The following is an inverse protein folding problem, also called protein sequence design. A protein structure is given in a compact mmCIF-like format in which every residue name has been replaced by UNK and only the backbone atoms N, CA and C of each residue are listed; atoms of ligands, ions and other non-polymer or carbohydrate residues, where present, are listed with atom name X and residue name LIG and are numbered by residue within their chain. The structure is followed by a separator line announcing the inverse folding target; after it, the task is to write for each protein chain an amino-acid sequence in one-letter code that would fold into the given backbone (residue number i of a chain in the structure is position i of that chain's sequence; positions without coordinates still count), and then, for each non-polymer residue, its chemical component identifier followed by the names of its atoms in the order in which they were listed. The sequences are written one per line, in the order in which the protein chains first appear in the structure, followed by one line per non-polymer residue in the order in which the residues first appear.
data_IF_878138864031
#
_entry.id   IF_878138864031
#
_cell.length_a   1.000
_cell.length_b   1.000
_cell.length_c   1.000
_cell.angle_alpha   90.00
_cell.angle_beta   90.00
_cell.angle_gamma   90.00
#
_symmetry.space_group_name_H-M   'P 1'
#
loop_
_entity.id
_entity.type
_entity.pdbx_description
1 polymer ?
#
# COMPACT_ATOMS: atom_id res chain seq x y z
N UNK A 1 -2.93 -1.11 -12.16
CA UNK A 1 -2.77 -1.71 -10.82
C UNK A 1 -2.90 -0.55 -9.81
N UNK A 2 -3.58 -1.14 -8.53
CA UNK A 2 -3.09 -0.12 -7.50
C UNK A 2 -1.81 0.72 -7.30
N UNK A 3 -0.73 0.05 -7.59
CA UNK A 3 0.53 0.26 -7.16
C UNK A 3 1.13 1.88 -7.95
N UNK A 4 0.48 1.28 -9.66
CA UNK A 4 0.64 2.96 -10.24
C UNK A 4 -0.43 3.98 -10.20
N UNK A 5 -1.78 3.59 -9.74
CA UNK A 5 -2.75 4.54 -8.92
C UNK A 5 -2.05 5.39 -7.47
N UNK A 6 -1.13 4.45 -7.14
CA UNK A 6 -0.87 5.65 -5.55
C UNK A 6 0.74 5.95 -6.24
N UNK A 7 1.56 5.51 -6.88
CA UNK A 7 2.34 6.45 -7.68
C UNK A 7 1.84 7.47 -8.39
N UNK A 8 1.04 7.35 -8.90
CA UNK A 8 0.42 8.62 -9.39
C UNK A 8 -0.11 10.16 -8.69
N UNK A 9 -0.85 9.35 -8.00
CA UNK A 9 -0.86 10.25 -6.36
C UNK A 9 0.38 11.52 -5.76
N UNK A 10 0.79 10.57 -5.55
CA UNK A 10 2.54 10.95 -5.34
C UNK A 10 2.85 12.60 -6.04
N UNK A 11 2.84 11.76 -7.53
CA UNK A 11 3.66 13.03 -8.43
C UNK A 11 2.70 14.01 -8.69
N UNK A 12 1.28 14.56 -8.32
CA UNK A 12 0.51 14.93 -8.43
C UNK A 12 0.33 16.30 -7.05
N UNK A 13 0.57 16.25 -5.77
CA UNK A 13 0.78 16.55 -4.78
C UNK A 13 1.17 18.11 -5.40
N UNK A 14 0.31 18.93 -4.76
CA UNK A 14 0.33 20.06 -5.41
C UNK A 14 0.89 21.34 -4.06
N UNK A 15 1.25 20.93 -3.14
CA UNK A 15 1.60 21.23 -1.90
C UNK A 15 3.21 21.04 -2.36
N UNK A 16 3.86 20.31 -3.31
CA UNK A 16 5.11 19.83 -3.43
C UNK A 16 5.67 21.04 -3.98
N UNK A 17 4.78 21.93 -5.35
CA UNK A 17 5.21 22.32 -5.86
C UNK A 17 4.99 23.93 -5.20
N UNK A 18 4.56 23.94 -4.01
CA UNK A 18 4.52 25.10 -2.77
C UNK A 18 6.21 25.04 -1.84
N UNK A 19 6.26 23.73 -1.99
CA UNK A 19 7.48 23.69 -1.01
C UNK A 19 9.22 24.26 -1.58
N UNK A 20 9.13 23.99 -3.02
CA UNK A 20 10.30 24.77 -3.44
C UNK A 20 10.58 25.50 -3.61
N UNK A 21 9.56 26.77 -3.10
CA UNK A 21 9.48 28.22 -2.80
C UNK A 21 9.53 28.86 -2.14
N UNK A 22 9.54 27.75 -0.61
CA UNK A 22 9.88 28.27 0.73
C UNK A 22 10.98 27.89 1.81
N UNK A 23 11.26 29.60 2.26
CA UNK A 23 12.37 29.38 2.93
C UNK A 23 12.02 29.59 4.21
N UNK A 24 10.52 29.50 5.37
CA UNK A 24 9.84 29.63 6.40
C UNK A 24 9.44 28.18 6.83
N UNK A 25 10.62 27.48 7.72
CA UNK A 25 10.15 26.85 8.51
C UNK A 25 8.88 25.98 9.04
N UNK A 26 8.43 26.92 9.96
CA UNK A 26 6.79 26.70 10.09
C UNK A 26 6.24 26.49 9.15
N UNK A 27 6.15 27.32 7.92
CA UNK A 27 5.18 27.20 7.06
C UNK A 27 5.41 26.18 5.94
N UNK A 28 6.53 25.43 5.36
CA UNK A 28 7.34 24.12 5.22
C UNK A 28 6.76 22.87 6.37
N UNK A 29 6.63 23.30 7.38
CA UNK A 29 5.56 22.21 8.36
C UNK A 29 4.70 22.33 8.52
N UNK A 30 3.73 22.89 7.93
CA UNK A 30 2.14 23.55 7.55
C UNK A 30 2.04 22.57 6.32
N UNK A 31 3.00 22.86 5.51
CA UNK A 31 2.78 22.23 3.75
C UNK A 31 2.98 20.79 3.65
N UNK A 32 3.56 20.35 4.72
CA UNK A 32 3.64 18.85 4.82
C UNK A 32 3.05 18.52 5.48
N UNK A 33 2.43 19.05 6.26
CA UNK A 33 1.53 18.35 7.63
C UNK A 33 0.46 17.91 6.72
N UNK A 34 -0.20 19.12 5.96
CA UNK A 34 -1.05 18.76 4.83
C UNK A 34 -1.02 18.41 4.22
N UNK A 35 -0.21 18.19 3.47
CA UNK A 35 -0.03 17.55 2.17
C UNK A 35 0.08 15.94 2.48
N UNK A 36 0.56 15.52 3.70
CA UNK A 36 0.53 13.75 3.65
C UNK A 36 -1.08 13.96 4.50
N UNK A 37 -1.70 14.82 5.09
CA UNK A 37 -3.16 14.89 5.67
C UNK A 37 -3.70 14.34 4.26
N UNK A 38 -3.48 15.30 2.96
CA UNK A 38 -5.07 15.33 2.16
C UNK A 38 -4.44 13.72 1.52
N UNK A 39 -2.78 12.98 1.55
CA UNK A 39 -2.37 12.40 0.88
C UNK A 39 -3.10 10.94 1.03
N UNK A 40 -3.36 10.90 3.00
CA UNK A 40 -3.57 9.51 3.54
C UNK A 40 -5.50 9.79 3.30
N UNK A 41 -5.79 10.63 3.27
CA UNK A 41 -7.18 11.07 2.84
C UNK A 41 -7.17 10.33 1.29
N UNK A 42 -6.70 10.81 0.52
CA UNK A 42 -6.90 10.08 -0.61
C UNK A 42 -6.41 8.28 -0.68
N UNK A 43 -5.17 7.87 -0.39
CA UNK A 43 -4.95 6.48 0.04
C UNK A 43 -6.13 5.67 0.49
N UNK A 44 -7.12 6.36 1.86
CA UNK A 44 -8.28 5.92 1.88
C UNK A 44 -9.13 5.64 1.16
N UNK A 45 -9.16 7.06 0.26
CA UNK A 45 -10.09 6.96 -0.83
C UNK A 45 -10.61 5.58 -1.81
N UNK A 46 -9.32 5.84 -1.99
CA UNK A 46 -8.63 4.66 -3.53
C UNK A 46 -8.29 2.99 -2.76
N UNK A 47 -8.42 2.66 -1.77
CA UNK A 47 -8.43 1.59 -1.48
C UNK A 47 -9.63 1.44 -0.60
N UNK A 48 -10.90 2.07 -0.26
CA UNK A 48 -12.23 2.11 0.02
C UNK A 48 -12.57 1.60 -1.71
N UNK A 49 -12.58 2.50 -2.54
CA UNK A 49 -12.68 1.95 -3.94
C UNK A 49 -12.58 0.56 -4.34
N UNK A 50 -11.31 0.36 -4.36
CA UNK A 50 -10.83 -0.98 -4.33
C UNK A 50 -11.54 -1.98 -4.40
N UNK A 51 -11.72 -1.90 -2.32
CA UNK A 51 -12.60 -3.26 -1.74
C UNK A 51 -13.77 -3.02 -2.03
N UNK A 52 -14.61 -2.10 -2.68
CA UNK A 52 -15.85 -1.88 -3.08
C UNK A 52 -15.97 -2.82 -4.39
N UNK A 53 -14.76 -2.58 -4.98
CA UNK A 53 -14.95 -3.31 -7.01
C UNK A 53 -14.65 -4.70 -6.54
N UNK A 54 -14.29 -4.76 -5.56
CA UNK A 54 -13.69 -6.34 -5.68
C UNK A 54 -14.99 -7.02 -4.98
N UNK A 55 -15.60 -6.10 -3.71
CA UNK A 55 -16.64 -6.57 -3.32
C UNK A 55 -17.85 -6.76 -4.41
N UNK A 56 -17.58 -6.14 -5.43
CA UNK A 56 -18.93 -5.75 -6.37
C UNK A 56 -18.49 -7.08 -7.19
N UNK A 57 -17.32 -7.25 -7.66
CA UNK A 57 -16.98 -8.61 -8.71
C UNK A 57 -17.29 -9.65 -8.46
N UNK A 58 -17.27 -9.59 -6.63
CA UNK A 58 -17.57 -11.20 -6.01
C UNK A 58 -19.00 -11.32 -5.61
N UNK A 59 -19.51 -10.46 -5.51
CA UNK A 59 -20.98 -10.88 -5.32
C UNK A 59 -21.35 -11.45 -6.77
N UNK A 60 -21.36 -10.26 -8.32
CA UNK A 60 -21.50 -10.67 -9.15
C UNK A 60 -21.49 -12.26 -9.26
N UNK A 61 -19.83 -12.84 -9.21
CA UNK A 61 -19.73 -14.03 -9.66
C UNK A 61 -20.45 -15.42 -8.94
N UNK A 62 -20.97 -14.62 -7.53
CA UNK A 62 -21.59 -15.43 -6.35
C UNK A 62 -23.04 -15.67 -7.15
N UNK A 63 -23.95 -14.21 -7.78
CA UNK A 63 -25.27 -14.73 -8.30
C UNK A 63 -24.95 -15.69 -9.64
N UNK A 64 -23.58 -15.32 -10.26
CA UNK A 64 -23.75 -16.19 -11.20
C UNK A 64 -23.70 -17.45 -11.07
N UNK A 65 -22.64 -18.02 -9.99
CA UNK A 65 -22.61 -19.50 -9.27
C UNK A 65 -24.30 -20.05 -9.02
N UNK A 66 -24.91 -19.12 -8.28
CA UNK A 66 -26.44 -19.38 -7.46
C UNK A 66 -27.09 -19.62 -9.19
N UNK A 67 -27.10 -18.77 -9.87
CA UNK A 67 -27.78 -19.19 -11.39
C UNK A 67 -27.78 -20.41 -12.09
N UNK A 68 -26.46 -20.17 -12.35
CA UNK A 68 -25.66 -21.97 -12.56
C UNK A 68 -26.42 -23.05 -11.63
N UNK A 69 -26.17 -23.02 -10.18
CA UNK A 69 -26.46 -24.07 -9.51
C UNK A 69 -28.01 -24.53 -9.90
N UNK A 70 -29.04 -23.41 -9.79
CA UNK A 70 -30.50 -22.97 -10.16
C UNK A 70 -30.61 -24.46 -11.31
N UNK A 71 -29.62 -23.84 -12.76
CA UNK A 71 -30.47 -24.07 -13.69
C UNK A 71 -29.71 -25.69 -13.77
N UNK A 72 -29.03 -25.94 -12.98
CA UNK A 72 -28.47 -27.41 -13.05
C UNK A 72 -29.00 -28.25 -12.51
N UNK A 73 -29.79 -27.95 -10.76
CA UNK A 73 -31.00 -28.49 -10.26
C UNK A 73 -32.27 -28.58 -11.10
N UNK A 74 -32.37 -27.83 -11.40
CA UNK A 74 -33.84 -27.86 -12.64
C UNK A 74 -33.40 -28.99 -13.41
N UNK A 75 -32.55 -29.06 -14.29
CA UNK A 75 -31.97 -30.37 -15.22
C UNK A 75 -32.10 -31.39 -14.23
N UNK A 76 -31.42 -31.59 -13.68
CA UNK A 76 -31.57 -32.94 -12.88
C UNK A 76 -33.00 -33.32 -12.19
N UNK A 77 -33.79 -32.15 -11.51
CA UNK A 77 -35.24 -32.59 -11.37
C UNK A 77 -36.15 -33.28 -12.48
N UNK A 78 -35.91 -32.05 -13.89
CA UNK A 78 -36.44 -32.79 -15.35
C UNK A 78 -35.73 -34.19 -15.33
N UNK A 79 -34.80 -34.93 -15.00
CA UNK A 79 -33.59 -35.90 -15.30
C UNK A 79 -34.87 -37.27 -14.45
N UNK A 80 -35.02 -36.76 -13.19
CA UNK A 80 -35.46 -37.35 -12.18
C UNK A 80 -37.25 -38.18 -12.54
N UNK A 81 -37.52 -37.00 -12.77
CA UNK A 81 -39.03 -36.86 -13.05
C UNK A 81 -39.14 -37.67 -14.00
N UNK A 82 -38.29 -38.04 -15.34
CA UNK A 82 -38.34 -38.81 -16.74
C UNK A 82 -38.08 -40.31 -16.05
N UNK A 83 -36.95 -40.21 -15.13
CA UNK A 83 -36.70 -41.68 -14.89
C UNK A 83 -37.59 -42.58 -14.15
N UNK A 84 -38.27 -42.08 -12.74
CA UNK A 84 -38.83 -42.56 -11.52
C UNK A 84 -40.22 -42.66 -11.38
N UNK A 85 -41.41 -43.46 -11.10
CA UNK A 85 -42.32 -42.93 -11.20
C UNK A 85 -43.31 -42.74 -9.67
N UNK A 86 -42.65 -42.31 -8.72
CA UNK A 86 -43.03 -41.71 -7.46
C UNK A 86 -42.61 -39.76 -7.62
N UNK A 87 -43.63 -38.84 -7.97
CA UNK A 87 -43.13 -37.80 -7.67
C UNK A 87 -42.85 -37.19 -6.30
N UNK A 88 -43.50 -37.89 -5.50
CA UNK A 88 -43.63 -37.05 -4.39
C UNK A 88 -42.64 -36.93 -3.09
N UNK A 89 -41.47 -37.96 -3.01
CA UNK A 89 -40.25 -38.30 -2.40
C UNK A 89 -39.43 -37.59 -2.75
N UNK A 90 -39.06 -37.73 -4.07
CA UNK A 90 -38.46 -36.98 -5.34
C UNK A 90 -38.71 -35.11 -5.06
N UNK A 91 -39.69 -34.63 -4.67
CA UNK A 91 -39.98 -33.15 -4.64
C UNK A 91 -39.34 -32.87 -3.43
N UNK A 92 -39.49 -34.11 -2.32
CA UNK A 92 -39.25 -33.49 -0.86
C UNK A 92 -37.40 -33.62 -0.73
N UNK A 93 -37.30 -34.68 -1.18
CA UNK A 93 -35.52 -34.81 -0.97
C UNK A 93 -34.89 -33.40 -1.82
N UNK A 94 -35.47 -33.12 -3.00
CA UNK A 94 -35.14 -31.92 -4.00
C UNK A 94 -35.24 -30.65 -3.08
N UNK A 95 -36.57 -30.15 -1.86
CA UNK A 95 -36.68 -29.04 -1.50
C UNK A 95 -36.05 -28.91 -0.78
N UNK A 96 -35.44 -30.35 -0.06
CA UNK A 96 -34.15 -30.50 1.28
C UNK A 96 -32.93 -29.87 0.82
N UNK A 97 -32.44 -30.65 -0.41
CA UNK A 97 -31.49 -30.19 -0.92
C UNK A 97 -31.11 -28.33 -1.45
N UNK A 98 -31.97 -27.70 -1.72
CA UNK A 98 -32.36 -26.52 -2.26
C UNK A 98 -32.15 -25.62 -1.02
N UNK A 99 -32.92 -25.84 0.16
CA UNK A 99 -32.94 -25.35 1.01
C UNK A 99 -31.12 -25.21 1.95
N UNK A 100 -30.81 -26.23 1.51
CA UNK A 100 -29.18 -26.73 2.47
C UNK A 100 -28.50 -25.94 1.78
N UNK A 101 -28.54 -25.92 0.16
CA UNK A 101 -27.79 -25.33 -0.74
C UNK A 101 -27.43 -23.44 -0.42
N UNK A 102 -29.18 -23.18 -0.08
CA UNK A 102 -29.50 -21.85 -0.37
C UNK A 102 -28.88 -21.00 1.01
N UNK A 103 -29.11 -22.43 2.45
CA UNK A 103 -28.19 -22.13 3.82
C UNK A 103 -27.03 -22.01 3.92
N UNK A 104 -26.18 -22.62 2.99
CA UNK A 104 -24.78 -22.76 2.68
C UNK A 104 -24.15 -21.90 2.15
N UNK A 105 -25.08 -21.22 1.16
CA UNK A 105 -24.30 -19.67 0.71
C UNK A 105 -24.53 -18.74 1.28
N UNK A 106 -25.51 -18.20 2.40
CA UNK A 106 -26.10 -17.53 3.32
C UNK A 106 -24.79 -17.47 4.68
N UNK A 107 -24.28 -18.59 4.79
CA UNK A 107 -23.04 -19.36 5.66
C UNK A 107 -22.34 -18.81 5.34
N UNK A 108 -21.81 -18.99 4.12
CA UNK A 108 -20.17 -18.66 3.21
C UNK A 108 -20.36 -16.73 2.94
N UNK A 109 -21.86 -16.08 2.39
CA UNK A 109 -21.67 -14.54 3.08
C UNK A 109 -21.31 -13.91 4.05
N UNK A 110 -22.06 -14.66 5.40
CA UNK A 110 -21.53 -14.30 6.46
C UNK A 110 -20.10 -14.31 7.04
N UNK A 111 -19.77 -15.77 6.70
CA UNK A 111 -18.60 -15.65 7.12
C UNK A 111 -17.11 -14.58 6.19
N UNK A 112 -17.64 -14.92 5.08
CA UNK A 112 -16.75 -13.87 3.91
C UNK A 112 -17.00 -12.40 4.63
N UNK A 113 -18.16 -11.65 5.00
CA UNK A 113 -17.93 -10.39 5.59
C UNK A 113 -17.82 -10.00 6.74
N UNK A 114 -18.25 -11.16 8.22
CA UNK A 114 -17.11 -11.12 9.06
C UNK A 114 -15.36 -11.02 8.97
N UNK A 115 -14.80 -12.12 7.78
CA UNK A 115 -13.37 -12.01 7.74
C UNK A 115 -13.24 -10.27 7.34
N UNK A 116 -13.77 -9.91 5.93
CA UNK A 116 -13.46 -8.44 5.37
C UNK A 116 -13.62 -7.43 6.59
N UNK A 117 -14.40 -7.49 7.99
CA UNK A 117 -14.62 -6.70 8.57
C UNK A 117 -12.87 -6.75 9.63
N UNK A 118 -12.47 -8.65 9.74
CA UNK A 118 -11.70 -8.53 10.67
C UNK A 118 -10.07 -8.02 10.21
N UNK A 119 -10.08 -8.14 8.72
CA UNK A 119 -8.62 -7.72 8.04
C UNK A 119 -9.20 -6.48 7.89
N UNK A 120 -10.31 -5.31 7.79
CA UNK A 120 -10.03 -4.20 8.08
C UNK A 120 -9.99 -3.53 8.90
N UNK A 121 -10.19 -4.39 10.13
CA UNK A 121 -9.83 -4.09 11.90
C UNK A 121 -8.62 -4.15 11.72
N UNK A 122 -8.16 -5.38 11.67
CA UNK A 122 -6.29 -5.40 11.41
C UNK A 122 -5.42 -4.29 10.53
N UNK A 123 -5.90 -4.22 9.64
CA UNK A 123 -5.00 -3.42 8.68
C UNK A 123 -5.52 -2.06 9.14
N UNK A 124 -6.02 -1.60 9.89
CA UNK A 124 -6.22 -0.15 10.69
C UNK A 124 -5.73 0.19 11.66
N UNK A 125 -5.55 -1.31 12.76
CA UNK A 125 -4.68 -1.34 13.84
C UNK A 125 -3.65 -1.96 13.51
N UNK A 126 -3.23 -2.31 12.80
CA UNK A 126 -1.59 -1.89 12.22
C UNK A 126 -1.30 -0.81 10.88
N UNK A 127 -2.07 -0.30 10.72
CA UNK A 127 -1.85 1.03 10.63
C UNK A 127 -0.88 1.90 11.15
N UNK A 128 -0.02 1.48 11.53
CA UNK A 128 1.59 1.81 11.73
C UNK A 128 1.64 2.43 13.15
N UNK A 129 2.33 1.71 13.81
CA UNK A 129 2.87 2.14 14.60
C UNK A 129 3.62 3.69 14.71
N UNK A 130 4.29 4.56 15.21
CA UNK A 130 4.66 5.21 14.70
C UNK A 130 6.04 5.33 14.52
N UNK A 131 6.22 4.13 14.79
CA UNK A 131 7.63 3.70 14.46
C UNK A 131 7.69 3.03 12.92
N UNK A 132 6.37 2.04 12.35
CA UNK A 132 6.67 2.12 11.15
C UNK A 132 6.51 2.75 10.48
N UNK A 133 5.65 3.83 10.59
CA UNK A 133 5.44 5.16 9.50
C UNK A 133 6.97 6.00 9.37
N UNK A 134 7.44 5.93 10.18
CA UNK A 134 8.84 6.66 10.57
C UNK A 134 9.79 5.73 9.99
N UNK A 135 9.77 4.31 9.62
CA UNK A 135 10.93 3.36 8.79
C UNK A 135 10.32 3.45 7.74
N UNK A 136 9.16 3.17 7.14
CA UNK A 136 8.60 3.60 5.67
C UNK A 136 8.89 4.69 5.25
N UNK A 137 8.90 6.04 5.72
CA UNK A 137 9.01 7.27 5.77
C UNK A 137 10.72 7.59 4.79
N UNK A 138 11.16 7.32 5.85
CA UNK A 138 13.29 6.92 5.66
C UNK A 138 13.45 6.24 4.70
N UNK A 139 12.42 4.99 4.52
CA UNK A 139 13.41 4.03 3.06
C UNK A 139 12.78 4.74 2.16
N UNK A 140 11.88 5.11 2.19
CA UNK A 140 11.10 5.83 0.48
C UNK A 140 11.73 7.27 0.36
N UNK A 141 11.45 7.59 1.24
CA UNK A 141 13.10 9.29 1.30
C UNK A 141 14.66 8.55 0.82
N UNK A 142 15.08 8.01 1.42
CA UNK A 142 16.71 7.12 1.01
C UNK A 142 16.14 6.76 -0.39
N UNK A 143 15.61 5.75 -0.70
CA UNK A 143 16.08 5.28 -2.37
C UNK A 143 15.40 6.06 -3.49
N UNK A 144 14.44 7.10 -2.83
CA UNK A 144 14.04 8.33 -3.85
C UNK A 144 15.11 9.32 -4.17
N UNK A 145 16.30 9.49 -3.57
CA UNK A 145 17.30 10.67 -3.46
C UNK A 145 18.47 10.25 -3.55
N UNK A 146 18.85 8.92 -3.31
CA UNK A 146 20.27 8.49 -3.19
C UNK A 146 20.85 8.28 -4.10
N UNK A 147 22.14 7.82 -4.32
CA UNK A 147 22.63 8.30 -5.49
C UNK A 147 23.90 6.95 -5.23
N UNK A 148 23.84 6.57 -6.19
CA UNK A 148 24.56 5.34 -6.93
C UNK A 148 26.09 5.54 -7.68
N UNK A 149 25.60 6.51 -8.07
CA UNK A 149 26.53 6.62 -9.64
C UNK A 149 26.33 8.11 -10.12
N UNK A 150 27.39 8.38 -10.75
CA UNK A 150 27.16 9.72 -10.69
C UNK A 150 26.57 10.12 -12.49
N UNK A 151 26.64 9.13 -13.11
CA UNK A 151 26.57 8.85 -14.50
C UNK A 151 24.90 9.89 -14.99
N UNK A 152 24.97 11.14 -15.60
CA UNK A 152 24.01 11.70 -15.97
C UNK A 152 23.53 12.50 -14.60
N UNK A 153 24.14 12.93 -13.57
CA UNK A 153 24.18 13.16 -12.07
C UNK A 153 24.50 14.78 -12.62
N UNK A 154 24.20 16.00 -11.61
CA UNK A 154 25.00 17.43 -12.26
C UNK A 154 25.64 17.05 -11.00
N UNK A 155 27.18 17.87 -11.03
CA UNK A 155 27.87 18.32 -10.45
C UNK A 155 27.20 18.67 -8.76
N UNK A 156 27.74 18.00 -7.67
CA UNK A 156 27.05 17.95 -6.10
C UNK A 156 27.20 17.07 -5.70
N UNK A 157 26.96 17.61 -4.05
CA UNK A 157 26.88 16.12 -3.11
C UNK A 157 25.20 15.88 -3.00
N UNK A 158 25.52 14.30 -2.91
CA UNK A 158 24.44 13.87 -2.58
C UNK A 158 24.40 12.30 -1.60
N UNK A 159 23.07 12.06 -0.82
CA UNK A 159 22.96 10.79 -0.30
C UNK A 159 23.30 9.79 -0.81
N UNK A 160 24.42 8.73 -0.23
CA UNK A 160 24.91 7.76 -0.67
C UNK A 160 23.42 6.81 -0.56
N UNK A 161 23.66 5.71 -1.52
CA UNK A 161 22.53 4.71 -1.45
C UNK A 161 23.08 3.61 -0.73
N UNK A 162 24.29 3.40 0.47
CA UNK A 162 25.27 2.23 0.65
C UNK A 162 25.58 3.14 2.34
N UNK A 163 25.04 4.22 2.58
CA UNK A 163 25.45 4.40 4.12
C UNK A 163 24.68 5.78 4.16
N UNK A 164 24.65 5.88 5.70
CA UNK A 164 23.95 7.12 6.15
C UNK A 164 24.69 8.02 6.74
N UNK A 165 26.37 7.66 7.12
CA UNK A 165 27.13 7.79 7.92
C UNK A 165 28.46 8.87 6.68
N UNK A 166 27.80 8.95 5.24
CA UNK A 166 28.76 9.24 4.55
C UNK A 166 28.05 9.73 3.37
N UNK A 167 28.16 10.85 2.39
CA UNK A 167 27.83 11.07 0.94
C UNK A 167 28.35 10.77 -0.03
N UNK A 168 28.05 11.08 -1.24
CA UNK A 168 28.86 10.66 -2.93
C UNK A 168 29.07 12.75 -3.01
N UNK A 169 29.89 12.65 -3.55
CA UNK A 169 30.33 14.08 -4.15
C UNK A 169 30.50 13.44 -5.69
N UNK A 170 30.03 14.22 -6.62
CA UNK A 170 30.03 13.92 -7.96
C UNK A 170 30.73 15.19 -8.67
N UNK A 171 31.32 14.88 -9.38
CA UNK A 171 32.30 16.08 -10.46
C UNK A 171 32.21 14.99 -11.85
N UNK A 172 32.44 15.95 -12.94
CA UNK A 172 32.24 15.59 -14.13
C UNK A 172 32.16 14.12 -14.53
N UNK A 173 31.05 13.61 -14.10
CA UNK A 173 30.56 12.41 -13.75
C UNK A 173 31.11 11.45 -13.11
N UNK A 174 32.12 11.83 -12.36
CA UNK A 174 33.36 11.13 -11.81
C UNK A 174 32.77 11.19 -10.24
N UNK A 175 32.72 10.31 -9.03
CA UNK A 175 32.42 9.50 -7.72
C UNK A 175 32.89 9.60 -6.63
N UNK A 176 33.42 10.57 -6.07
CA UNK A 176 33.71 10.46 -4.61
C UNK A 176 32.54 10.27 -3.94
N UNK A 177 33.42 8.99 -2.69
CA UNK A 177 32.56 8.58 -1.49
C UNK A 177 33.51 9.40 -0.58
N UNK A 178 32.51 10.17 0.52
CA UNK A 178 32.86 11.19 1.56
C UNK A 178 32.00 10.65 2.64
N UNK A 179 33.01 10.87 3.76
CA UNK A 179 32.93 10.01 5.41
C UNK A 179 32.10 11.57 5.83
N UNK A 180 31.15 11.41 6.87
CA UNK A 180 30.24 12.47 7.40
C UNK A 180 31.52 13.11 8.99
N UNK A 181 32.08 11.21 9.32
CA UNK A 181 32.77 11.30 10.51
C UNK A 181 33.95 12.33 10.62
N UNK A 182 34.57 12.89 9.72
CA UNK A 182 35.54 13.65 9.00
C UNK A 182 35.57 15.07 9.85
N UNK A 183 34.02 15.76 9.81
CA UNK A 183 33.69 16.73 9.99
C UNK A 183 33.48 16.82 11.45
N UNK A 184 32.81 15.68 12.49
CA UNK A 184 32.74 15.44 13.70
C UNK A 184 33.26 13.88 13.81
N UNK A 185 34.46 14.02 14.73
CA UNK A 185 35.23 13.05 15.23
C UNK A 185 34.38 11.92 16.24
N UNK A 186 33.93 12.85 17.13
CA UNK A 186 33.69 12.25 18.41
C UNK A 186 32.27 11.29 18.65
N UNK A 187 31.55 11.19 17.58
CA UNK A 187 30.61 10.90 17.36
C UNK A 187 29.72 10.58 16.15
N UNK A 188 28.80 9.61 15.74
CA UNK A 188 28.40 9.07 14.61
C UNK A 188 27.56 10.42 14.09
N UNK A 189 27.57 10.73 12.66
CA UNK A 189 26.66 11.84 11.75
C UNK A 189 26.00 11.41 10.64
N UNK A 190 25.16 11.92 9.93
CA UNK A 190 24.67 11.79 8.84
C UNK A 190 24.51 12.31 8.06
N UNK A 191 24.45 12.07 6.78
CA UNK A 191 23.73 13.03 5.32
C UNK A 191 22.74 13.72 5.32
N UNK A 192 21.86 14.96 5.31
CA UNK A 192 20.68 15.14 5.67
C UNK A 192 21.46 15.90 4.50
N UNK A 193 20.16 15.12 3.13
CA UNK A 193 20.08 15.44 2.21
C UNK A 193 19.37 16.78 1.14
N UNK A 194 18.75 17.18 2.34
CA UNK A 194 17.60 18.28 2.38
C UNK A 194 18.30 19.66 3.27
N UNK A 195 19.56 19.36 3.54
CA UNK A 195 20.74 20.53 4.12
C UNK A 195 22.37 20.76 3.26
N UNK A 196 22.46 19.42 2.39
CA UNK A 196 23.32 18.90 2.37
C UNK A 196 24.58 19.04 2.89
N UNK A 197 24.74 18.80 4.19
CA UNK A 197 25.63 18.49 5.39
C UNK A 197 25.34 17.03 6.09
N UNK A 198 26.64 16.85 7.29
CA UNK A 198 26.40 16.01 8.47
C UNK A 198 25.92 16.60 9.19
N UNK A 199 24.31 15.97 9.73
CA UNK A 199 24.10 16.40 11.08
C UNK A 199 23.90 14.91 11.95
N UNK A 200 23.86 15.30 13.17
CA UNK A 200 23.33 14.44 14.62
C UNK A 200 22.31 13.74 14.25
N UNK A 201 21.38 14.18 13.61
CA UNK A 201 19.90 13.77 13.55
C UNK A 201 19.85 14.19 12.19
N UNK A 202 19.67 13.34 10.66
CA UNK A 202 19.73 13.60 9.84
C UNK A 202 17.74 13.52 9.57
N UNK A 203 17.13 14.22 8.68
CA UNK A 203 15.85 14.05 8.31
C UNK A 203 15.58 13.02 6.99
N UNK A 204 16.77 12.52 6.13
CA UNK A 204 16.38 11.93 4.83
C UNK A 204 17.46 10.40 4.89
N UNK A 205 18.28 10.38 6.22
CA UNK A 205 18.90 9.04 5.85
C UNK A 205 18.65 8.45 7.52
N UNK A 206 18.23 7.04 8.28
CA UNK A 206 18.79 6.65 9.52
C UNK A 206 18.86 5.36 9.54
N UNK A 207 20.32 5.06 9.58
CA UNK A 207 20.85 3.68 9.63
C UNK A 207 19.96 2.78 10.11
N UNK A 208 19.21 2.84 11.03
CA UNK A 208 18.32 2.23 11.81
C UNK A 208 17.11 1.63 11.29
N UNK A 209 16.68 2.69 10.27
CA UNK A 209 15.17 2.63 9.10
C UNK A 209 15.94 2.34 7.91
N UNK A 210 17.00 2.71 7.87
CA UNK A 210 17.22 2.21 6.04
C UNK A 210 18.04 1.48 5.53
N UNK A 211 18.78 0.32 6.46
CA UNK A 211 19.75 -0.98 5.94
C UNK A 211 18.75 -2.32 6.85
N UNK A 212 17.86 -1.88 8.13
CA UNK A 212 17.48 -3.06 8.64
C UNK A 212 16.54 -3.38 8.14
#
# INVERSE_FOLDING_TARGET
DIPTKVQNQFQIMPEWKKLEKQSNLTAIKIFLDNGLSDFSKKLKTLNEQHFENLTSELELNLNLFKNETKNHNELIQQRILNETASKEDVMKNLNTMLDLTQSNTDGLKNETKMLHELITQRVMKDAASKTDIKKTLFTILHVSICVSDCNGISDGDYQSCYTCEGFVSCSNNGMVKKNCSESYPDRPVYWDNFKKKCLFESRTCDQKYTFD
#
